data_IF_714666419066
#
_entry.id   IF_714666419066
#
_cell.length_a   1.000
_cell.length_b   1.000
_cell.length_c   1.000
_cell.angle_alpha   90.00
_cell.angle_beta   90.00
_cell.angle_gamma   90.00
#
_symmetry.space_group_name_H-M   'P 1'
#
loop_
_entity.id
_entity.type
_entity.pdbx_description
1 polymer ?
#
# COMPACT_ATOMS: atom_id res chain seq x y z
N UNK A 1 -23.24 25.42 9.61
CA UNK A 1 -21.98 25.79 10.62
C UNK A 1 -20.92 26.11 9.37
N UNK A 2 -21.04 27.19 9.16
CA UNK A 2 -19.77 27.44 8.72
C UNK A 2 -18.17 27.90 8.79
N UNK A 3 -17.09 26.87 9.28
CA UNK A 3 -15.96 27.37 9.44
C UNK A 3 -15.13 27.75 8.71
N UNK A 4 -14.49 29.13 8.66
CA UNK A 4 -13.71 29.47 8.18
C UNK A 4 -12.31 29.36 8.87
N UNK A 5 -11.51 29.01 7.85
CA UNK A 5 -9.81 28.19 8.54
C UNK A 5 -9.24 30.00 7.64
N UNK A 6 -8.62 30.27 8.58
CA UNK A 6 -7.63 30.71 8.18
C UNK A 6 -6.11 30.79 7.52
N UNK A 7 -5.92 29.92 7.30
CA UNK A 7 -4.92 29.05 7.38
C UNK A 7 -4.53 28.21 6.20
N UNK A 8 -5.19 28.50 5.24
CA UNK A 8 -4.88 27.96 3.38
C UNK A 8 -3.68 29.13 2.88
N UNK A 9 -2.29 28.68 3.19
CA UNK A 9 -1.03 30.01 3.23
C UNK A 9 -0.64 29.41 1.66
N UNK A 10 -0.79 28.08 1.03
CA UNK A 10 -0.53 27.53 -0.01
C UNK A 10 -1.87 27.16 -1.02
N UNK A 11 -2.31 28.01 -2.47
CA UNK A 11 -3.89 27.14 -2.90
C UNK A 11 -2.75 25.88 -3.28
N UNK A 12 -1.77 26.45 -4.00
CA UNK A 12 -1.03 25.34 -5.34
C UNK A 12 -1.19 23.71 -4.46
N UNK A 13 -0.48 23.79 -3.08
CA UNK A 13 -0.42 21.99 -2.28
C UNK A 13 -1.91 22.03 -1.69
N UNK A 14 -2.73 23.00 -1.59
CA UNK A 14 -4.01 22.86 -1.62
C UNK A 14 -5.00 21.56 -2.43
N UNK A 15 -4.98 22.40 -4.02
CA UNK A 15 -5.34 21.84 -5.18
C UNK A 15 -4.43 20.53 -5.38
N UNK A 16 -3.29 20.42 -4.64
CA UNK A 16 -3.02 19.18 -5.38
C UNK A 16 -3.28 18.01 -4.40
N UNK A 17 -3.28 18.26 -2.83
CA UNK A 17 -4.02 17.33 -1.70
C UNK A 17 -5.39 16.89 -2.69
N UNK A 18 -6.04 17.94 -2.42
CA UNK A 18 -7.34 17.92 -3.33
C UNK A 18 -7.26 16.56 -4.51
N UNK A 19 -6.80 16.58 -5.55
CA UNK A 19 -6.60 16.18 -6.24
C UNK A 19 -6.50 14.73 -5.91
N UNK A 20 -5.44 14.62 -5.51
CA UNK A 20 -4.89 13.46 -4.32
C UNK A 20 -6.15 12.82 -3.97
N UNK A 21 -6.82 13.57 -2.96
CA UNK A 21 -8.02 12.93 -2.31
C UNK A 21 -9.35 12.39 -3.23
N UNK A 22 -9.64 13.16 -4.31
CA UNK A 22 -10.60 12.97 -5.44
C UNK A 22 -10.22 11.57 -5.73
N UNK A 23 -8.91 11.03 -6.68
CA UNK A 23 -8.43 9.87 -6.84
C UNK A 23 -8.72 8.77 -5.83
N UNK A 24 -8.11 9.50 -4.75
CA UNK A 24 -7.99 8.58 -3.69
C UNK A 24 -10.16 7.59 -3.16
N UNK A 25 -10.63 8.78 -3.34
CA UNK A 25 -12.34 8.15 -2.95
C UNK A 25 -12.63 7.53 -4.27
N UNK A 26 -11.89 8.15 -5.65
CA UNK A 26 -12.70 7.10 -7.02
C UNK A 26 -12.37 5.74 -6.87
N UNK A 27 -11.08 5.50 -6.35
CA UNK A 27 -10.49 3.74 -6.19
C UNK A 27 -11.76 3.28 -4.99
N UNK A 28 -11.67 4.04 -4.19
CA UNK A 28 -11.90 3.47 -2.95
C UNK A 28 -14.03 3.12 -3.44
N UNK A 29 -14.49 4.06 -4.26
CA UNK A 29 -16.20 3.81 -4.45
C UNK A 29 -16.02 3.10 -5.45
N UNK A 30 -15.22 2.74 -6.67
CA UNK A 30 -14.87 2.09 -7.48
C UNK A 30 -14.91 0.50 -7.00
N UNK A 31 -13.86 0.46 -5.88
CA UNK A 31 -13.96 -1.21 -5.67
C UNK A 31 -14.82 -1.46 -4.42
N UNK A 32 -15.68 -0.59 -3.97
CA UNK A 32 -17.13 -1.01 -3.05
C UNK A 32 -18.25 -1.06 -4.23
N UNK A 33 -18.40 -0.51 -4.97
CA UNK A 33 -19.80 -0.46 -6.18
C UNK A 33 -18.80 -2.13 -6.88
N UNK A 34 -18.27 -1.96 -6.84
CA UNK A 34 -17.67 -3.97 -7.77
C UNK A 34 -17.85 -4.92 -6.69
N UNK A 35 -17.62 -4.48 -5.48
CA UNK A 35 -17.81 -5.67 -4.34
C UNK A 35 -19.23 -5.32 -4.06
N UNK A 36 -20.19 -4.95 -4.84
CA UNK A 36 -21.97 -4.86 -4.02
C UNK A 36 -22.06 -4.17 -3.40
N UNK A 37 -21.17 -3.23 -2.70
CA UNK A 37 -21.34 -2.69 -1.32
C UNK A 37 -21.28 -1.01 -1.64
N UNK A 38 -21.79 -0.51 -2.64
CA UNK A 38 -22.24 0.72 -2.98
C UNK A 38 -22.90 0.52 -4.48
N UNK A 39 -23.81 2.00 -4.25
CA UNK A 39 -24.97 1.89 -5.56
C UNK A 39 -24.15 2.68 -6.44
N UNK A 40 -24.68 2.36 -7.76
CA UNK A 40 -23.85 3.14 -9.28
C UNK A 40 -24.27 4.60 -8.71
N UNK A 41 -24.84 5.06 -8.48
CA UNK A 41 -24.92 6.57 -8.41
C UNK A 41 -23.85 7.36 -7.42
N UNK A 42 -23.60 6.42 -6.67
CA UNK A 42 -22.06 7.11 -6.25
C UNK A 42 -20.85 6.92 -7.15
N UNK A 43 -21.03 5.86 -7.76
CA UNK A 43 -19.81 5.53 -8.62
C UNK A 43 -19.31 6.87 -9.61
N UNK A 44 -21.04 7.04 -10.17
CA UNK A 44 -21.25 7.68 -11.45
C UNK A 44 -21.03 9.75 -10.55
N UNK A 45 -20.98 9.65 -9.21
CA UNK A 45 -20.83 10.43 -9.30
C UNK A 45 -19.55 11.23 -8.61
N UNK A 46 -18.47 10.55 -8.03
CA UNK A 46 -16.93 10.46 -8.09
C UNK A 46 -16.46 10.78 -9.31
N UNK A 47 -16.81 9.44 -10.91
CA UNK A 47 -17.02 9.98 -11.84
C UNK A 47 -16.96 11.62 -12.59
N UNK A 48 -17.98 12.00 -12.58
CA UNK A 48 -18.68 12.99 -12.66
C UNK A 48 -17.73 14.35 -12.26
N UNK A 49 -17.26 13.97 -10.94
CA UNK A 49 -16.63 15.13 -10.30
C UNK A 49 -15.30 15.56 -10.88
N UNK A 50 -14.79 14.26 -11.20
CA UNK A 50 -13.26 13.96 -11.96
C UNK A 50 -13.12 15.05 -13.37
N UNK A 51 -14.12 13.99 -13.89
CA UNK A 51 -14.35 14.84 -15.10
C UNK A 51 -14.72 16.32 -15.17
N UNK A 52 -15.61 16.81 -14.25
CA UNK A 52 -15.66 18.62 -14.20
C UNK A 52 -14.21 19.16 -13.59
N UNK A 53 -13.28 18.27 -12.83
CA UNK A 53 -12.30 18.94 -11.89
C UNK A 53 -10.82 18.83 -12.94
N UNK A 54 -11.42 18.19 -14.30
CA UNK A 54 -10.22 17.65 -15.36
C UNK A 54 -9.12 17.17 -14.76
N UNK A 55 -9.50 16.26 -13.40
CA UNK A 55 -8.91 15.33 -12.45
C UNK A 55 -8.73 13.77 -13.24
N UNK A 56 -7.70 13.38 -13.79
CA UNK A 56 -7.18 11.76 -13.93
C UNK A 56 -6.55 10.94 -13.28
N UNK A 57 -6.49 9.23 -13.08
CA UNK A 57 -6.01 9.11 -12.23
C UNK A 57 -4.38 8.71 -12.52
N UNK A 58 -3.88 9.17 -13.54
CA UNK A 58 -2.35 9.30 -13.75
C UNK A 58 -1.95 10.33 -13.10
N UNK A 59 -2.57 11.58 -12.61
CA UNK A 59 -2.41 12.42 -11.92
C UNK A 59 -2.16 11.88 -9.97
N UNK A 60 -1.93 10.56 -9.74
CA UNK A 60 -1.78 10.15 -8.95
C UNK A 60 -0.43 8.87 -9.14
N UNK A 61 0.94 9.11 -9.01
CA UNK A 61 2.30 8.94 -9.65
C UNK A 61 2.51 7.31 -9.42
N UNK A 62 1.69 7.15 -8.05
CA UNK A 62 1.70 5.50 -7.90
C UNK A 62 0.89 4.51 -8.45
N UNK A 63 0.31 5.40 -9.45
CA UNK A 63 -0.63 4.38 -9.84
C UNK A 63 -0.26 3.86 -11.29
N UNK A 64 0.34 5.08 -11.75
CA UNK A 64 1.44 4.72 -13.34
C UNK A 64 2.26 4.01 -13.21
N UNK A 65 3.13 3.68 -11.87
CA UNK A 65 3.94 2.85 -11.50
C UNK A 65 3.82 1.38 -11.40
N UNK A 66 2.33 1.75 -10.25
CA UNK A 66 1.76 0.63 -10.26
C UNK A 66 1.41 -0.45 -11.27
N UNK A 67 0.99 -0.31 -12.37
CA UNK A 67 0.43 -0.71 -13.37
C UNK A 67 1.48 -1.03 -14.42
N UNK A 68 2.72 0.13 -14.97
CA UNK A 68 3.70 -0.40 -15.93
C UNK A 68 4.46 -1.69 -15.40
N UNK A 69 4.46 -2.11 -13.98
CA UNK A 69 4.77 -3.12 -13.81
C UNK A 69 3.91 -4.41 -13.16
N UNK A 70 2.75 -4.28 -13.13
CA UNK A 70 1.89 -5.04 -12.75
C UNK A 70 2.06 -5.33 -10.78
N UNK A 71 2.78 -4.17 -10.55
CA UNK A 71 3.07 -4.35 -9.13
C UNK A 71 2.65 -3.28 -8.13
N UNK A 72 2.24 -3.41 -6.89
CA UNK A 72 2.55 -2.84 -6.05
C UNK A 72 3.29 -1.29 -5.87
N UNK A 73 3.00 -0.31 -5.93
CA UNK A 73 4.39 0.89 -5.71
C UNK A 73 4.08 1.90 -4.48
N UNK A 74 4.95 2.51 -3.33
CA UNK A 74 4.56 3.71 -2.65
C UNK A 74 5.56 4.28 -2.75
N UNK A 75 5.73 5.60 -2.25
CA UNK A 75 6.36 6.77 -2.24
C UNK A 75 6.73 7.66 -0.99
N UNK A 76 7.71 6.67 -0.11
CA UNK A 76 8.17 7.16 0.90
C UNK A 76 8.84 8.89 -0.16
N UNK A 77 8.93 9.77 0.59
CA UNK A 77 9.78 11.00 0.05
C UNK A 77 9.83 10.98 -1.67
N UNK A 78 8.41 11.01 -1.91
CA UNK A 78 8.44 11.75 -3.20
C UNK A 78 8.95 10.27 -4.40
N UNK A 79 10.04 9.46 -3.88
CA UNK A 79 10.81 8.18 -4.56
C UNK A 79 9.53 6.96 -4.69
N UNK A 80 9.32 6.83 -5.85
CA UNK A 80 9.11 5.61 -5.87
C UNK A 80 9.16 4.10 -5.72
N UNK A 81 8.88 3.47 -4.98
CA UNK A 81 9.56 1.77 -4.47
C UNK A 81 8.28 0.81 -4.96
N UNK A 82 8.75 0.01 -5.12
CA UNK A 82 7.76 -1.05 -6.02
C UNK A 82 8.10 -2.49 -5.00
N UNK A 83 7.51 -3.51 -4.99
CA UNK A 83 7.07 -4.85 -4.25
C UNK A 83 6.55 -5.43 -5.40
N UNK A 84 7.20 -6.49 -5.64
CA UNK A 84 6.57 -7.79 -5.97
C UNK A 84 6.27 -9.22 -5.73
N UNK A 85 5.13 -9.66 -6.15
CA UNK A 85 5.29 -11.13 -5.27
C UNK A 85 6.24 -12.41 -5.41
N UNK A 86 6.57 -12.64 -4.42
CA UNK A 86 7.64 -13.81 -4.85
C UNK A 86 7.55 -15.02 -3.89
N UNK A 87 8.05 -15.92 -4.04
CA UNK A 87 7.34 -17.56 -3.41
C UNK A 87 6.95 -17.30 -1.81
N UNK A 88 7.77 -16.09 -1.22
CA UNK A 88 7.83 -15.77 -0.14
C UNK A 88 7.42 -15.19 0.36
N UNK A 89 7.36 -14.15 -0.16
CA UNK A 89 6.07 -12.67 0.52
C UNK A 89 5.13 -11.85 -0.64
N UNK A 90 4.18 -11.93 -0.42
CA UNK A 90 3.29 -10.92 -0.99
C UNK A 90 3.20 -9.49 -1.84
N UNK A 91 2.91 -8.92 -2.68
CA UNK A 91 3.49 -7.84 -3.08
C UNK A 91 3.70 -6.59 -2.20
N UNK A 92 2.49 -6.73 -1.35
CA UNK A 92 2.36 -5.65 -0.06
C UNK A 92 3.22 -5.78 0.82
N UNK A 93 3.82 -6.83 1.13
CA UNK A 93 5.07 -7.43 1.86
C UNK A 93 6.17 -7.10 1.29
N UNK A 94 6.33 -7.18 0.26
CA UNK A 94 7.38 -6.69 -0.40
C UNK A 94 7.74 -5.59 -0.44
N UNK A 95 6.85 -4.42 -1.15
CA UNK A 95 6.36 -3.01 -0.85
C UNK A 95 7.01 -2.67 0.47
N UNK A 96 6.26 -3.05 1.23
CA UNK A 96 6.85 -3.01 2.65
C UNK A 96 7.94 -2.74 3.22
N UNK A 97 8.76 -3.89 3.02
CA UNK A 97 9.96 -4.14 3.31
C UNK A 97 11.26 -3.13 2.47
N UNK A 98 10.85 -3.18 1.43
CA UNK A 98 11.18 -2.17 0.32
C UNK A 98 11.41 -0.77 0.59
N UNK A 99 9.94 -0.33 1.20
CA UNK A 99 9.83 1.53 1.56
C UNK A 99 10.36 1.30 2.64
N UNK A 100 10.59 0.24 3.98
CA UNK A 100 11.39 0.15 5.21
C UNK A 100 13.23 0.41 5.31
N UNK A 101 13.40 -0.46 4.05
CA UNK A 101 14.71 -0.71 3.49
C UNK A 101 15.10 0.97 3.36
N UNK A 102 14.68 1.53 2.16
CA UNK A 102 15.13 2.70 1.49
C UNK A 102 15.07 3.61 2.31
N UNK A 103 14.21 3.66 3.43
CA UNK A 103 13.43 5.10 4.62
C UNK A 103 15.81 4.99 5.57
N UNK A 104 15.57 3.96 5.30
CA UNK A 104 17.01 3.35 7.05
C UNK A 104 17.97 3.32 5.91
N UNK A 105 18.28 3.69 4.18
CA UNK A 105 19.44 3.63 3.50
C UNK A 105 19.99 2.37 3.77
N UNK A 106 19.20 1.19 3.92
CA UNK A 106 19.47 -0.14 3.34
C UNK A 106 19.63 -0.63 1.80
N UNK A 107 20.82 -1.06 1.33
CA UNK A 107 20.86 -1.26 -0.20
C UNK A 107 19.66 -2.77 0.03
N UNK A 108 19.01 -2.08 -1.70
CA UNK A 108 18.04 -3.12 -1.87
C UNK A 108 18.36 -4.71 -1.49
N UNK A 109 19.44 -4.86 -1.77
CA UNK A 109 19.82 -6.80 -2.36
C UNK A 109 20.28 -7.13 -0.48
N UNK A 110 20.58 -6.60 0.30
CA UNK A 110 20.00 -7.13 1.66
C UNK A 110 19.00 -7.45 2.42
N UNK A 111 19.15 -8.71 2.85
CA UNK A 111 17.94 -9.44 3.53
C UNK A 111 18.07 -9.20 4.53
N UNK A 112 16.83 -8.29 5.46
CA UNK A 112 16.68 -7.80 6.52
C UNK A 112 15.89 -8.95 7.52
N UNK A 113 15.14 -9.71 6.65
CA UNK A 113 14.48 -10.99 7.53
C UNK A 113 15.53 -12.06 6.16
N UNK A 114 15.63 -13.10 7.25
CA UNK A 114 15.96 -14.11 6.82
C UNK A 114 15.25 -15.40 6.41
N UNK A 115 15.56 -16.12 5.48
CA UNK A 115 14.18 -17.20 4.76
C UNK A 115 14.27 -18.05 6.28
N UNK A 116 15.08 -18.39 6.91
CA UNK A 116 14.68 -19.34 7.86
C UNK A 116 14.43 -18.96 9.20
N UNK A 117 13.72 -17.58 8.81
CA UNK A 117 12.94 -16.66 9.95
C UNK A 117 11.23 -16.92 9.17
N UNK A 118 11.33 -16.94 8.13
CA UNK A 118 10.33 -17.06 7.12
C UNK A 118 9.69 -18.13 6.97
N UNK A 119 10.38 -19.36 6.57
CA UNK A 119 9.96 -20.89 6.32
C UNK A 119 9.08 -21.12 7.83
N UNK A 120 9.04 -21.12 8.98
CA UNK A 120 8.57 -21.82 9.72
C UNK A 120 7.05 -21.15 10.19
N UNK A 121 7.26 -19.53 9.61
CA UNK A 121 5.78 -18.93 9.32
C UNK A 121 4.86 -19.18 8.49
N UNK A 122 5.66 -19.74 7.27
CA UNK A 122 4.97 -20.23 5.92
C UNK A 122 3.88 -21.82 6.42
N UNK A 123 5.59 -22.68 7.01
CA UNK A 123 4.62 -23.86 7.39
C UNK A 123 3.73 -23.99 8.59
N UNK A 124 3.42 -23.34 9.18
CA UNK A 124 2.70 -22.74 10.52
C UNK A 124 1.36 -22.30 9.89
N UNK A 125 1.19 -21.75 8.63
CA UNK A 125 0.02 -21.47 7.77
C UNK A 125 -0.61 -22.59 6.54
N UNK A 126 0.21 -23.04 6.42
CA UNK A 126 -0.11 -24.03 4.93
C UNK A 126 -0.44 -25.82 5.89
N UNK A 127 0.35 -25.96 7.34
CA UNK A 127 0.16 -27.52 7.79
C UNK A 127 -0.71 -27.68 8.42
N UNK A 128 -0.77 -26.28 9.48
CA UNK A 128 -1.38 -26.15 10.64
C UNK A 128 -2.40 -25.41 10.51
N UNK A 129 -2.61 -24.03 10.13
CA UNK A 129 -3.98 -22.92 9.95
C UNK A 129 -4.26 -23.31 8.16
N UNK A 130 -4.08 -24.65 7.50
CA UNK A 130 -4.79 -24.90 6.43
C UNK A 130 -4.95 -23.62 5.12
N UNK A 131 -3.93 -23.03 5.41
CA UNK A 131 -3.74 -21.77 4.43
C UNK A 131 -3.42 -22.74 3.10
N UNK A 132 -4.10 -21.90 1.76
CA UNK A 132 -3.21 -22.34 0.42
C UNK A 132 -2.16 -21.38 -0.12
N UNK A 133 -2.13 -20.00 0.86
CA UNK A 133 -1.22 -19.03 0.28
C UNK A 133 -0.20 -19.10 1.08
N UNK A 134 1.01 -19.90 1.11
CA UNK A 134 2.32 -20.33 2.17
C UNK A 134 3.24 -18.29 1.99
N UNK A 135 2.82 -17.57 1.00
CA UNK A 135 3.24 -15.94 1.14
C UNK A 135 3.10 -15.54 2.67
N UNK A 136 4.01 -15.15 2.94
CA UNK A 136 3.69 -13.84 4.02
C UNK A 136 2.84 -12.68 3.92
N UNK A 137 1.95 -12.06 4.73
CA UNK A 137 1.19 -10.77 4.76
C UNK A 137 1.84 -10.13 5.21
N UNK A 138 1.08 -8.93 5.27
CA UNK A 138 1.87 -7.58 5.57
C UNK A 138 2.06 -7.81 7.07
N UNK A 139 1.40 -7.98 8.01
CA UNK A 139 1.41 -7.99 9.24
C UNK A 139 2.44 -9.27 9.56
N UNK A 140 2.15 -11.00 9.54
CA UNK A 140 3.39 -11.95 9.63
C UNK A 140 4.85 -11.07 8.90
N UNK A 141 5.07 -10.22 7.85
CA UNK A 141 6.60 -9.77 7.83
C UNK A 141 6.41 -8.28 8.72
N UNK A 142 5.65 -7.83 9.35
CA UNK A 142 6.07 -7.18 10.40
C UNK A 142 6.59 -7.61 11.93
N UNK A 143 5.96 -8.86 12.11
CA UNK A 143 6.50 -9.85 13.06
C UNK A 143 7.46 -10.36 12.75
N UNK A 144 8.06 -10.64 11.78
CA UNK A 144 8.74 -11.28 11.27
C UNK A 144 10.05 -10.42 11.31
N UNK A 145 10.04 -9.25 10.85
CA UNK A 145 10.65 -8.30 11.03
C UNK A 145 11.15 -7.63 12.43
N UNK A 146 10.30 -7.78 13.30
CA UNK A 146 10.59 -7.43 14.40
C UNK A 146 11.34 -8.61 15.79
N UNK A 147 11.18 -10.12 15.44
CA UNK A 147 11.56 -11.05 15.55
C UNK A 147 12.90 -10.76 15.22
N UNK A 148 13.23 -10.67 13.88
CA UNK A 148 14.69 -10.68 13.41
C UNK A 148 15.61 -9.16 13.88
N UNK A 149 14.88 -8.05 13.94
CA UNK A 149 15.58 -6.89 14.88
C UNK A 149 16.08 -7.21 16.07
N UNK A 150 16.08 -8.68 16.54
CA UNK A 150 16.59 -9.03 18.01
C UNK A 150 17.75 -8.92 18.14
N UNK A 151 18.39 -9.57 16.69
CA UNK A 151 19.41 -10.21 16.13
C UNK A 151 20.25 -9.47 14.90
N UNK A 152 19.62 -9.26 14.18
CA UNK A 152 20.26 -8.03 13.01
C UNK A 152 20.00 -6.57 12.96
N UNK A 153 20.77 -5.86 13.03
CA UNK A 153 20.95 -4.27 13.31
C UNK A 153 20.05 -3.74 11.99
N UNK A 154 20.20 -4.47 10.55
CA UNK A 154 20.00 -4.07 9.81
C UNK A 154 18.24 -4.09 10.07
N UNK A 155 17.86 -5.18 10.18
CA UNK A 155 16.14 -5.23 10.14
C UNK A 155 15.74 -4.47 11.60
N UNK A 156 16.53 -4.04 12.44
CA UNK A 156 16.26 -2.93 13.68
C UNK A 156 16.05 -1.63 13.14
N UNK A 157 17.24 -1.15 12.14
CA UNK A 157 17.49 -0.15 11.54
C UNK A 157 16.28 0.04 10.70
N UNK A 158 15.57 -0.72 9.89
CA UNK A 158 14.26 -0.86 9.07
C UNK A 158 13.17 -0.93 10.00
N UNK A 159 13.45 -1.49 11.19
CA UNK A 159 12.01 -1.91 11.84
C UNK A 159 12.04 -0.19 12.59
N UNK A 160 12.63 0.47 13.12
CA UNK A 160 12.31 2.04 13.34
C UNK A 160 11.86 2.80 12.35
N UNK A 161 12.32 2.61 11.46
CA UNK A 161 11.42 3.52 9.90
C UNK A 161 10.02 3.45 9.92
N UNK A 162 9.50 2.23 10.55
CA UNK A 162 7.71 2.48 10.24
C UNK A 162 6.96 3.39 10.48
N UNK A 163 7.34 4.39 11.45
CA UNK A 163 6.27 5.81 11.70
C UNK A 163 6.40 6.79 10.88
N UNK A 164 7.61 6.73 9.66
CA UNK A 164 7.64 7.69 8.37
C UNK A 164 6.63 6.94 7.54
N UNK A 165 6.12 6.05 7.36
CA UNK A 165 5.47 5.67 6.70
C UNK A 165 3.95 6.14 6.44
N UNK A 166 3.54 7.15 7.64
CA UNK A 166 2.69 7.43 7.87
C UNK A 166 2.65 8.87 6.78
N UNK A 167 1.29 9.00 6.33
CA UNK A 167 1.15 10.12 5.18
C UNK A 167 1.64 9.32 3.75
N UNK A 168 2.21 8.32 3.75
CA UNK A 168 3.11 8.08 2.34
C UNK A 168 1.77 7.31 1.32
N UNK A 169 1.70 7.49 0.11
CA UNK A 169 0.75 6.72 -0.71
C UNK A 169 1.40 5.43 -1.07
N UNK A 170 0.06 4.28 -1.17
CA UNK A 170 0.39 2.97 -1.91
C UNK A 170 -0.52 3.41 -2.96
N UNK A 171 -0.53 1.88 -3.97
CA UNK A 171 -0.65 1.85 -4.89
C UNK A 171 -1.04 0.33 -5.38
N UNK A 172 -1.60 -0.86 -5.85
CA UNK A 172 -1.99 -2.11 -6.09
C UNK A 172 -3.06 -2.22 -7.22
N UNK A 173 -2.42 -2.77 -8.25
CA UNK A 173 -2.85 -3.34 -10.10
C UNK A 173 -3.66 -4.50 -9.83
N UNK A 174 -4.15 -4.80 -8.30
CA UNK A 174 -5.29 -5.58 -8.04
C UNK A 174 -6.19 -5.21 -6.85
N UNK A 175 -7.39 -6.16 -6.29
CA UNK A 175 -7.67 -5.67 -5.10
C UNK A 175 -7.22 -5.74 -3.71
N UNK A 176 -6.77 -5.38 -3.13
CA UNK A 176 -6.35 -5.84 -1.76
C UNK A 176 -6.72 -6.70 -0.74
N UNK A 177 -6.30 -7.30 -0.34
CA UNK A 177 -7.17 -8.88 0.71
C UNK A 177 -7.35 -7.38 2.25
N UNK A 178 -8.71 -7.55 2.50
CA UNK A 178 -9.36 -6.81 3.95
C UNK A 178 -7.94 -6.56 5.33
N UNK A 179 -6.96 -7.74 5.18
CA UNK A 179 -5.86 -8.08 5.78
C UNK A 179 -4.98 -6.81 5.89
N UNK A 180 -4.75 -6.38 4.36
CA UNK A 180 -3.95 -5.38 4.23
C UNK A 180 -4.27 -4.21 4.12
N UNK A 181 -5.49 -3.96 4.22
CA UNK A 181 -6.49 -2.53 3.41
C UNK A 181 -6.25 -1.82 5.37
N UNK A 182 -6.78 -3.02 6.03
CA UNK A 182 -6.46 -2.60 7.60
C UNK A 182 -5.59 -2.46 7.94
N UNK A 183 -3.93 -2.71 7.28
CA UNK A 183 -2.88 -2.75 7.97
C UNK A 183 -2.11 -1.56 7.51
N UNK A 184 -2.43 -1.25 6.79
CA UNK A 184 -2.25 0.09 5.41
C UNK A 184 -2.70 1.37 6.06
N UNK A 185 -4.16 0.89 6.37
CA UNK A 185 -4.91 2.11 7.55
C UNK A 185 -4.38 2.25 8.68
N UNK A 186 -3.78 1.16 9.39
CA UNK A 186 -3.36 1.65 10.70
C UNK A 186 -1.78 1.92 10.70
N UNK A 187 -0.82 2.08 9.51
CA UNK A 187 0.51 2.26 9.38
C UNK A 187 0.29 3.82 9.01
N UNK A 188 -1.10 4.63 8.64
CA UNK A 188 -1.39 6.04 7.96
C UNK A 188 -0.96 5.68 6.47
N UNK A 189 -0.71 4.84 5.88
CA UNK A 189 -0.55 4.98 4.75
C UNK A 189 -2.36 4.79 3.41
N UNK A 190 -1.60 5.61 2.76
CA UNK A 190 -2.92 5.62 1.51
C UNK A 190 -3.36 4.97 0.64
N UNK A 191 -3.48 4.14 1.03
CA UNK A 191 -3.51 2.71 0.22
C UNK A 191 -4.62 2.95 -0.86
N UNK A 192 -4.37 2.78 -2.18
CA UNK A 192 -5.57 2.59 -3.30
C UNK A 192 -5.80 1.33 -3.90
N UNK A 193 -6.58 0.79 -4.74
CA UNK A 193 -6.14 -0.63 -5.56
C UNK A 193 -7.21 -0.55 -6.97
N UNK A 194 -6.49 -1.37 -8.37
CA UNK A 194 -7.17 -1.08 -9.00
C UNK A 194 -8.34 -2.51 -8.29
N UNK A 195 -9.74 -1.74 -9.40
CA UNK A 195 -11.09 -2.05 -8.84
C UNK A 195 -11.00 -4.01 -9.54
N UNK A 196 -9.96 -4.38 -9.84
CA UNK A 196 -9.95 -5.82 -10.70
C UNK A 196 -9.60 -6.71 -9.76
N UNK A 197 -10.59 -7.64 -9.64
CA UNK A 197 -10.28 -8.90 -9.22
C UNK A 197 -8.89 -10.07 -9.63
N UNK A 198 -8.74 -10.70 -8.25
CA UNK A 198 -7.37 -11.54 -8.46
C UNK A 198 -7.98 -12.57 -9.58
N UNK A 199 -7.29 -12.66 -11.33
CA UNK A 199 -7.99 -13.66 -11.43
C UNK A 199 -6.79 -14.41 -11.27
N UNK A 200 -7.50 -15.66 -10.27
CA UNK A 200 -6.61 -17.10 -9.91
C UNK A 200 -6.22 -17.61 -11.29
N UNK A 201 -5.46 -17.78 -11.90
CA UNK A 201 -5.15 -18.27 -12.66
C UNK A 201 -4.64 -20.05 -12.27
#
# INVERSE_FOLDING_TARGET
VNMAGNCICDDEICQEASKQEIIRRYYQTMTRFLAGSCPRDEAYKIELLMNQAGITVHDRKVVDAALKREEESGAPDGKIITGKTSKLLGASAALLLNALKELAGIDHDVRVISPEAIEPIQKLKTEYLGSKNPRLHLDEVLIALSISAATNSDAECALHQVPKLKGCQAHTSVMLANTDVRLFKRLSIQATSEPNHFITK
#
